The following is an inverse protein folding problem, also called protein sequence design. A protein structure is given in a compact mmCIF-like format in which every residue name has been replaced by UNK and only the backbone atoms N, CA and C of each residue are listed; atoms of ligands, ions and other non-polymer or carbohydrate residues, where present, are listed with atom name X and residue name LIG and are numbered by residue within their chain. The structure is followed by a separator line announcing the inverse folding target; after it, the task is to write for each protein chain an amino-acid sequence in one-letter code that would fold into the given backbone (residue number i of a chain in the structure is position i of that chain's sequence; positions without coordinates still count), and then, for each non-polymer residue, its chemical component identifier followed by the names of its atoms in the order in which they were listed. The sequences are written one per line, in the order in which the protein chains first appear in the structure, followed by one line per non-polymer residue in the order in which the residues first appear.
data_IF_750007405297
#
_entry.id   IF_750007405297
#
_cell.length_a   1.000
_cell.length_b   1.000
_cell.length_c   1.000
_cell.angle_alpha   90.00
_cell.angle_beta   90.00
_cell.angle_gamma   90.00
#
_symmetry.space_group_name_H-M   'P 1'
#
loop_
_entity.id
_entity.type
_entity.pdbx_description
1 polymer ?
#
# COMPACT_ATOMS: atom_id res chain seq x y z
N UNK A 1 -12.28 -19.93 -9.83
CA UNK A 1 -12.46 -18.24 -8.70
C UNK A 1 -12.19 -17.01 -9.56
N UNK A 2 -11.81 -16.92 -10.71
CA UNK A 2 -12.03 -15.74 -11.79
C UNK A 2 -11.10 -14.09 -10.61
N UNK A 3 -10.67 -14.46 -9.50
CA UNK A 3 -10.37 -13.29 -9.09
C UNK A 3 -8.53 -13.58 -8.99
N UNK A 4 -7.94 -11.74 -8.53
CA UNK A 4 -6.79 -11.71 -8.34
C UNK A 4 -6.37 -12.95 -6.79
N UNK A 5 -5.15 -13.43 -6.74
CA UNK A 5 -4.94 -13.78 -5.50
C UNK A 5 -4.74 -12.97 -4.03
N UNK A 6 -4.26 -13.22 -2.61
CA UNK A 6 -4.77 -12.44 -1.88
C UNK A 6 -3.05 -11.41 -1.72
N UNK A 7 -1.95 -12.39 -2.12
CA UNK A 7 -1.20 -11.47 -2.17
C UNK A 7 -0.95 -10.51 -3.04
N UNK A 8 -1.36 -10.28 -3.77
CA UNK A 8 -1.57 -9.59 -5.18
C UNK A 8 -1.56 -7.89 -4.45
N UNK A 9 -2.33 -7.85 -3.35
CA UNK A 9 -3.12 -6.53 -2.86
C UNK A 9 -2.38 -6.23 -2.24
N UNK A 10 -1.07 -6.58 -1.37
CA UNK A 10 0.35 -6.37 -0.44
C UNK A 10 1.24 -5.62 -1.50
N UNK A 11 0.87 -5.66 -2.97
CA UNK A 11 2.23 -5.69 -3.81
C UNK A 11 1.15 -4.06 -3.96
N UNK A 12 0.10 -4.04 -4.08
CA UNK A 12 -0.53 -2.75 -4.47
C UNK A 12 -0.66 -1.83 -3.41
N UNK A 13 -0.84 -2.35 -2.17
CA UNK A 13 -0.43 -1.36 -1.20
C UNK A 13 1.33 -0.69 -1.26
N UNK A 14 1.79 -1.63 -1.22
CA UNK A 14 3.54 -0.99 -1.70
C UNK A 14 3.50 -0.13 -2.91
N UNK A 15 3.48 -0.45 -3.51
CA UNK A 15 3.24 0.27 -4.70
C UNK A 15 2.47 1.85 -4.54
N UNK A 16 1.12 1.97 -3.97
CA UNK A 16 0.76 3.11 -3.46
C UNK A 16 1.62 4.07 -2.89
N UNK A 17 2.12 2.93 -1.33
CA UNK A 17 3.02 4.11 -0.35
C UNK A 17 4.41 4.46 -1.31
N UNK A 18 5.03 3.53 -2.26
CA UNK A 18 5.94 3.95 -2.76
C UNK A 18 6.17 5.04 -4.12
N UNK A 19 4.58 5.10 -4.45
CA UNK A 19 4.15 6.19 -5.52
C UNK A 19 3.87 7.80 -4.30
N UNK A 20 3.34 7.59 -3.49
CA UNK A 20 3.19 8.54 -2.35
C UNK A 20 4.26 9.01 -1.95
N UNK A 21 5.65 8.48 -1.38
CA UNK A 21 6.87 9.08 -1.08
C UNK A 21 7.37 9.31 -2.43
N UNK A 22 7.39 9.31 -3.15
CA UNK A 22 7.50 9.75 -4.57
C UNK A 22 6.98 11.01 -4.96
N UNK A 23 5.92 11.16 -4.78
CA UNK A 23 5.07 12.15 -4.53
C UNK A 23 5.44 13.62 -3.82
N UNK A 24 5.75 13.42 -2.47
CA UNK A 24 6.15 14.34 -2.18
C UNK A 24 7.91 14.41 -1.90
N UNK A 25 8.31 14.41 -3.19
CA UNK A 25 9.98 14.68 -2.80
C UNK A 25 10.89 13.60 -2.06
N UNK A 26 10.22 12.10 -1.40
CA UNK A 26 11.17 11.39 -0.78
C UNK A 26 11.11 10.13 -1.45
N UNK A 27 11.67 9.76 -2.82
CA UNK A 27 11.49 8.31 -3.18
C UNK A 27 12.52 7.55 -2.30
N UNK A 28 11.52 6.56 -2.16
CA UNK A 28 11.89 5.64 -1.02
C UNK A 28 12.97 4.79 -1.55
N UNK A 29 13.96 4.50 -2.49
CA UNK A 29 15.58 4.26 -2.65
C UNK A 29 16.62 5.31 -2.28
N UNK A 30 16.05 6.12 -2.40
CA UNK A 30 16.69 7.68 -2.04
C UNK A 30 16.78 7.71 -0.37
N UNK A 31 15.97 7.75 0.23
CA UNK A 31 15.80 7.20 1.49
C UNK A 31 16.30 6.00 1.99
N UNK A 32 17.12 4.98 1.56
CA UNK A 32 17.47 3.76 2.04
C UNK A 32 18.71 4.03 1.85
N UNK A 33 19.20 4.81 0.23
CA UNK A 33 20.41 4.91 0.53
C UNK A 33 21.37 6.04 1.83
N UNK A 34 20.19 6.54 2.16
CA UNK A 34 20.82 7.67 3.60
C UNK A 34 20.57 6.85 4.39
N UNK A 35 20.06 5.45 4.66
CA UNK A 35 19.86 4.83 5.85
C UNK A 35 19.02 4.98 6.64
N UNK A 36 17.49 5.35 5.69
CA UNK A 36 16.18 5.71 6.47
C UNK A 36 15.25 4.25 5.94
N UNK A 37 14.43 3.80 6.70
CA UNK A 37 14.12 2.80 5.94
C UNK A 37 12.65 2.48 7.29
N UNK A 38 11.86 2.30 6.43
CA UNK A 38 9.92 2.32 7.18
C UNK A 38 9.72 0.80 6.77
N UNK A 39 10.20 -0.26 7.63
CA UNK A 39 9.96 -2.03 7.60
C UNK A 39 8.12 -1.84 8.51
N UNK A 40 7.19 -2.77 7.26
CA UNK A 40 6.07 -3.05 7.48
C UNK A 40 6.44 -3.49 8.86
N UNK A 41 5.65 -3.75 10.05
CA UNK A 41 5.66 -4.11 11.57
C UNK A 41 4.48 -5.27 11.63
N UNK A 42 2.91 -4.43 11.04
CA UNK A 42 2.26 -5.47 11.00
C UNK A 42 1.32 -4.91 9.88
N UNK A 43 0.47 -5.73 9.29
CA UNK A 43 -0.34 -5.92 8.29
C UNK A 43 -1.73 -6.61 8.66
N UNK A 44 -2.83 -6.31 8.22
CA UNK A 44 -4.13 -6.64 8.17
C UNK A 44 -4.82 -6.47 6.81
N UNK A 45 -5.67 -7.10 6.51
CA UNK A 45 -6.66 -7.23 5.57
C UNK A 45 -7.52 -7.72 5.26
N UNK A 46 -9.00 -6.98 4.98
CA UNK A 46 -9.75 -7.89 4.73
C UNK A 46 -10.56 -8.25 3.46
N UNK A 47 -10.76 -9.17 3.56
CA UNK A 47 -10.62 -9.11 1.91
C UNK A 47 -12.64 -9.18 2.10
N UNK A 48 -13.56 -8.36 1.23
CA UNK A 48 -14.52 -8.25 0.99
C UNK A 48 -15.15 -8.72 -0.53
N UNK A 49 -14.79 -8.29 -1.32
CA UNK A 49 -15.16 -8.92 -2.48
C UNK A 49 -13.78 -8.90 -3.35
N UNK A 50 -13.32 -10.04 -4.06
CA UNK A 50 -12.46 -10.16 -5.07
C UNK A 50 -12.49 -9.52 -6.11
N UNK A 51 -10.83 -8.58 -6.40
CA UNK A 51 -10.78 -7.73 -7.77
C UNK A 51 -10.39 -8.99 -8.76
N UNK A 52 -11.44 -8.62 -9.61
CA UNK A 52 -11.26 -10.00 -11.17
C UNK A 52 -10.31 -9.53 -12.18
N UNK A 53 -9.58 -10.85 -12.34
CA UNK A 53 -8.81 -10.83 -13.34
C UNK A 53 -9.50 -10.00 -14.56
N UNK A 54 -8.42 -9.22 -15.95
CA UNK A 54 -8.53 -8.37 -16.94
C UNK A 54 -9.62 -7.09 -16.24
N UNK A 55 -9.82 -6.74 -14.91
CA UNK A 55 -10.64 -5.92 -14.59
C UNK A 55 -9.74 -4.98 -13.84
N UNK A 56 -9.94 -3.04 -13.94
CA UNK A 56 -9.08 -2.35 -13.55
C UNK A 56 -9.69 -2.55 -11.54
N UNK A 57 -8.29 -2.07 -11.06
CA UNK A 57 -9.04 -1.59 -9.61
C UNK A 57 -8.32 -0.53 -8.98
N UNK A 58 -8.82 0.60 -9.01
CA UNK A 58 -8.45 1.83 -8.03
C UNK A 58 -8.14 1.24 -6.39
N UNK A 59 -7.05 2.11 -5.88
CA UNK A 59 -6.12 1.71 -4.62
C UNK A 59 -6.20 3.02 -4.02
N UNK A 60 -6.99 3.46 -3.17
CA UNK A 60 -7.21 4.39 -2.41
C UNK A 60 -6.47 4.52 -0.77
N UNK A 61 -5.29 5.22 -0.39
CA UNK A 61 -4.88 5.40 0.54
C UNK A 61 -4.64 6.76 1.38
N UNK A 62 -4.62 6.16 2.74
CA UNK A 62 -4.03 7.29 3.61
C UNK A 62 -3.56 7.35 4.52
N UNK A 63 -2.93 7.99 5.12
CA UNK A 63 -2.10 8.11 6.38
C UNK A 63 -2.84 8.72 8.12
N UNK A 64 -3.07 7.84 8.83
CA UNK A 64 -3.38 7.88 10.07
C UNK A 64 -2.20 8.85 11.10
N UNK A 65 -2.78 9.74 12.04
CA UNK A 65 -2.06 10.22 13.03
C UNK A 65 -1.01 9.39 13.28
N UNK A 66 -0.11 10.05 13.46
CA UNK A 66 1.28 9.19 13.72
C UNK A 66 1.16 8.92 15.39
N UNK A 67 1.74 7.61 15.45
CA UNK A 67 1.63 7.35 16.76
C UNK A 67 3.06 6.98 17.46
N UNK A 68 4.06 8.30 17.58
CA UNK A 68 5.12 7.73 18.32
C UNK A 68 6.21 8.20 16.36
N UNK A 69 6.90 6.46 16.62
CA UNK A 69 7.68 6.32 16.02
C UNK A 69 6.60 5.46 14.35
N UNK A 70 5.40 5.22 14.77
CA UNK A 70 4.99 4.24 14.23
C UNK A 70 3.53 5.22 13.38
N UNK A 71 3.14 5.14 11.97
CA UNK A 71 2.57 5.55 11.10
C UNK A 71 2.35 4.20 11.09
N UNK A 72 0.95 4.38 10.50
CA UNK A 72 -0.34 3.45 10.02
C UNK A 72 -1.00 4.39 8.61
N UNK A 73 -0.97 3.18 7.66
CA UNK A 73 -1.55 3.64 6.03
C UNK A 73 -2.93 2.35 6.37
N UNK A 74 -3.96 3.24 6.21
CA UNK A 74 -5.40 2.29 5.76
C UNK A 74 -5.38 2.25 4.05
N UNK A 75 -6.43 1.41 3.63
CA UNK A 75 -5.91 0.96 2.36
C UNK A 75 -7.38 0.70 1.93
N UNK A 76 -8.23 1.34 0.84
CA UNK A 76 -9.11 0.54 0.27
C UNK A 76 -9.18 0.28 -1.83
N UNK A 77 -9.38 -0.93 -1.89
CA UNK A 77 -9.39 -1.77 -2.96
C UNK A 77 -10.51 -1.55 -3.62
N UNK A 78 -11.06 -0.95 -4.53
CA UNK A 78 -12.33 -1.09 -5.48
C UNK A 78 -12.08 -1.20 -6.50
N UNK A 79 -13.28 -2.38 -7.73
CA UNK A 79 -13.07 -2.68 -8.78
C UNK A 79 -13.60 -1.28 -9.67
N UNK A 80 -12.97 -0.85 -10.50
CA UNK A 80 -13.54 -0.41 -11.34
C UNK A 80 -14.50 -0.71 -12.71
#
# INVERSE_FOLDING_TARGET
MGVVHHSVYYVWFEQLRTEYFRKIGFPYGQLEEQGVFFPVVESRCQYKEGARYDGEVKVTGWFREPEGIRVRIDYLVEQV
#
